data_IF_619498294600
#
_entry.id   IF_619498294600
#
_cell.length_a   1.000
_cell.length_b   1.000
_cell.length_c   1.000
_cell.angle_alpha   90.00
_cell.angle_beta   90.00
_cell.angle_gamma   90.00
#
_symmetry.space_group_name_H-M   'P 1'
#
loop_
_entity.id
_entity.type
_entity.pdbx_description
1 polymer ?
#
# COMPACT_ATOMS: atom_id res chain seq x y z
N UNK A 1 23.47 -10.87 8.87
CA UNK A 1 22.79 -9.85 8.56
C UNK A 1 22.71 -10.13 7.23
N UNK A 2 21.50 -10.37 6.52
CA UNK A 2 21.02 -10.03 4.95
C UNK A 2 21.12 -8.48 4.97
N UNK A 3 21.79 -8.22 3.19
CA UNK A 3 21.50 -6.57 3.27
C UNK A 3 20.34 -6.24 2.93
N UNK A 4 20.17 -5.17 3.57
CA UNK A 4 18.63 -4.41 3.74
C UNK A 4 18.95 -3.35 2.54
N UNK A 5 17.13 -3.47 2.05
CA UNK A 5 16.86 -2.56 0.86
C UNK A 5 16.50 -1.76 1.20
N UNK A 6 17.23 -0.38 0.73
CA UNK A 6 16.32 0.95 1.24
C UNK A 6 15.20 1.29 -0.25
N UNK A 7 13.92 1.83 0.61
CA UNK A 7 12.78 2.41 -0.36
C UNK A 7 12.37 3.90 0.47
N UNK A 8 11.66 3.99 -0.44
CA UNK A 8 10.97 5.86 -0.29
C UNK A 8 9.46 4.81 -0.33
N UNK A 9 8.54 5.05 0.31
CA UNK A 9 6.97 5.19 0.68
C UNK A 9 6.01 6.07 0.41
N UNK A 10 5.37 6.66 -0.46
CA UNK A 10 4.83 8.18 -1.04
C UNK A 10 3.12 7.55 -0.77
N UNK A 11 2.54 8.21 -0.54
CA UNK A 11 0.95 8.26 0.02
C UNK A 11 1.01 8.90 -1.62
N UNK A 12 -0.69 9.47 -1.44
CA UNK A 12 -1.00 9.99 -2.74
C UNK A 12 -0.36 11.19 -3.21
N UNK A 13 -0.15 10.56 -4.98
CA UNK A 13 0.58 11.41 -5.85
C UNK A 13 -0.17 12.61 -6.23
N UNK A 14 -1.65 12.23 -6.29
CA UNK A 14 -2.47 13.00 -7.13
C UNK A 14 -2.24 13.87 -8.15
N UNK A 15 -1.44 13.54 -9.35
CA UNK A 15 -0.79 14.32 -10.30
C UNK A 15 0.37 14.80 -10.04
N UNK A 16 0.50 15.34 -8.89
CA UNK A 16 1.75 15.77 -8.09
C UNK A 16 3.35 15.53 -8.82
N UNK A 17 3.46 15.16 -9.91
CA UNK A 17 4.56 13.97 -10.38
C UNK A 17 5.74 15.03 -10.51
N UNK A 18 5.76 15.89 -10.70
CA UNK A 18 6.94 16.99 -10.83
C UNK A 18 7.62 16.98 -9.49
N UNK A 19 6.75 17.03 -8.07
CA UNK A 19 6.67 17.38 -6.63
C UNK A 19 7.54 16.05 -6.31
N UNK A 20 6.76 14.73 -6.63
CA UNK A 20 6.72 13.53 -6.35
C UNK A 20 8.43 13.41 -7.15
N UNK A 21 8.72 13.35 -8.44
CA UNK A 21 9.86 12.96 -8.89
C UNK A 21 11.56 13.81 -8.46
N UNK A 22 11.16 15.00 -8.25
CA UNK A 22 12.34 15.92 -7.95
C UNK A 22 12.19 15.71 -5.98
N UNK A 23 11.77 15.23 -5.06
CA UNK A 23 11.44 14.99 -3.96
C UNK A 23 12.23 13.24 -4.38
N UNK A 24 11.92 12.74 -4.96
CA UNK A 24 12.85 11.21 -4.63
C UNK A 24 14.06 11.44 -5.53
N UNK A 25 14.44 12.19 -6.09
CA UNK A 25 15.44 12.38 -6.26
C UNK A 25 16.69 13.51 -5.24
N UNK A 26 16.37 14.31 -4.52
CA UNK A 26 16.90 15.21 -3.73
C UNK A 26 16.93 14.35 -2.19
N UNK A 27 15.60 13.11 -2.24
CA UNK A 27 16.21 11.77 -1.05
C UNK A 27 17.38 11.27 -1.01
N UNK A 28 17.16 10.55 -2.91
CA UNK A 28 18.30 9.77 -3.36
C UNK A 28 19.99 9.97 -3.10
N UNK A 29 19.48 11.84 -3.73
CA UNK A 29 21.42 11.99 -3.43
C UNK A 29 21.34 12.29 -1.90
N UNK A 30 20.82 12.73 -1.38
CA UNK A 30 20.78 12.93 -0.14
C UNK A 30 20.93 11.98 1.67
N UNK A 31 20.31 10.71 1.08
CA UNK A 31 20.63 9.56 2.15
C UNK A 31 20.45 8.09 1.53
N UNK A 32 20.20 8.24 0.18
CA UNK A 32 20.78 7.12 -1.06
C UNK A 32 21.79 6.23 -0.69
N UNK A 33 21.83 5.15 -1.81
CA UNK A 33 20.67 4.99 -3.03
C UNK A 33 19.44 4.39 -2.50
N UNK A 34 18.22 4.51 -2.99
CA UNK A 34 17.48 4.05 -3.13
C UNK A 34 16.91 2.77 -3.84
N UNK A 35 16.53 1.69 -3.75
CA UNK A 35 16.41 0.72 -4.77
C UNK A 35 15.30 0.68 -5.08
N UNK A 36 13.99 1.30 -4.56
CA UNK A 36 12.69 1.47 -4.92
C UNK A 36 12.12 2.92 -4.31
N UNK A 37 10.99 3.16 -5.13
CA UNK A 37 9.88 4.39 -4.29
C UNK A 37 8.75 3.44 -5.02
N UNK A 38 7.80 3.44 -3.64
CA UNK A 38 6.45 2.77 -3.45
C UNK A 38 5.73 4.45 -3.54
N UNK A 39 4.31 4.28 -4.14
CA UNK A 39 3.05 5.21 -4.31
C UNK A 39 2.05 4.47 -3.93
N UNK A 40 1.59 4.58 -3.01
CA UNK A 40 0.02 4.53 -2.40
C UNK A 40 -0.81 5.46 -2.24
N UNK A 41 -2.41 4.93 -2.34
CA UNK A 41 -3.20 5.72 -2.59
C UNK A 41 -3.75 6.44 -4.07
N UNK A 42 -4.05 7.25 -4.16
CA UNK A 42 -4.32 8.18 -5.70
C UNK A 42 -2.94 8.25 -6.13
N UNK A 43 -2.78 8.00 -7.91
CA UNK A 43 -1.23 8.43 -8.12
C UNK A 43 -1.85 9.62 -9.21
N UNK A 44 -3.12 9.32 -9.78
CA UNK A 44 -2.97 10.18 -10.71
C UNK A 44 -4.00 11.27 -10.07
N UNK A 45 -4.53 12.68 -10.99
CA UNK A 45 -5.29 13.54 -10.25
C UNK A 45 -6.43 12.98 -10.77
N UNK A 46 -7.59 13.45 -9.93
CA UNK A 46 -8.73 12.63 -10.06
C UNK A 46 -9.79 13.40 -10.90
N UNK A 47 -9.38 14.58 -11.21
CA UNK A 47 -10.03 15.16 -12.74
C UNK A 47 -9.21 14.57 -14.12
N UNK A 48 -8.19 14.30 -13.78
CA UNK A 48 -7.31 14.10 -14.62
C UNK A 48 -6.30 15.69 -15.81
N UNK A 49 -6.42 16.87 -14.38
CA UNK A 49 -5.91 18.10 -14.77
C UNK A 49 -4.76 18.17 -14.89
N UNK A 50 -4.16 17.52 -13.92
CA UNK A 50 -2.67 17.89 -13.69
C UNK A 50 -1.68 16.44 -14.14
N UNK A 51 -2.20 15.86 -14.81
CA UNK A 51 -1.73 14.33 -15.84
C UNK A 51 -0.46 14.87 -16.47
N UNK A 52 -0.32 16.22 -17.41
CA UNK A 52 0.28 16.77 -18.43
C UNK A 52 2.05 16.75 -17.26
N UNK A 53 1.97 16.86 -16.74
CA UNK A 53 3.33 16.67 -15.44
C UNK A 53 3.72 15.43 -16.20
N UNK A 54 2.89 14.29 -16.44
CA UNK A 54 3.78 13.19 -16.57
C UNK A 54 4.20 12.93 -17.83
N UNK A 55 3.53 13.56 -18.88
CA UNK A 55 3.97 13.77 -19.77
C UNK A 55 5.58 13.55 -20.53
N UNK A 56 6.71 14.61 -20.12
CA UNK A 56 8.01 14.58 -20.14
C UNK A 56 8.70 13.25 -19.73
N UNK A 57 8.16 12.84 -18.87
CA UNK A 57 8.40 11.24 -17.78
C UNK A 57 8.02 10.06 -19.28
N UNK A 58 6.72 10.07 -19.67
CA UNK A 58 6.44 8.79 -20.83
C UNK A 58 7.53 8.95 -21.85
N UNK A 59 7.58 10.55 -22.12
CA UNK A 59 8.13 10.52 -23.63
C UNK A 59 10.19 10.51 -23.69
N UNK A 60 10.79 9.88 -21.95
CA UNK A 60 11.75 10.21 -21.88
C UNK A 60 12.61 11.54 -21.95
N UNK A 61 12.54 12.82 -22.25
CA UNK A 61 12.94 13.96 -21.80
C UNK A 61 13.26 14.12 -20.72
N UNK A 62 12.39 13.78 -19.63
CA UNK A 62 12.95 13.80 -18.22
C UNK A 62 13.05 12.33 -17.16
N UNK A 63 13.57 12.02 -16.48
CA UNK A 63 13.83 11.13 -15.81
C UNK A 63 13.65 10.24 -14.86
N UNK A 64 13.21 9.29 -14.60
CA UNK A 64 12.49 8.98 -12.76
C UNK A 64 13.78 8.46 -12.54
N UNK A 65 14.44 8.87 -10.91
CA UNK A 65 15.75 8.49 -10.88
C UNK A 65 15.79 7.33 -10.37
N UNK A 66 14.48 6.96 -9.68
CA UNK A 66 14.53 5.76 -8.67
C UNK A 66 13.43 4.70 -9.42
N UNK A 67 13.84 3.53 -9.60
CA UNK A 67 12.45 2.36 -9.53
C UNK A 67 11.49 2.84 -9.02
N UNK A 68 10.31 3.64 -9.49
CA UNK A 68 8.82 3.80 -9.17
C UNK A 68 7.80 2.61 -9.47
N UNK A 69 7.33 2.45 -7.90
CA UNK A 69 6.05 1.03 -8.35
C UNK A 69 5.00 1.88 -7.90
N UNK A 70 3.70 1.76 -8.81
CA UNK A 70 2.93 2.49 -8.11
C UNK A 70 1.77 1.59 -8.32
N UNK A 71 0.95 2.05 -7.31
CA UNK A 71 -1.00 1.52 -7.05
C UNK A 71 -2.02 2.54 -7.75
N UNK A 72 -2.92 2.81 -7.89
CA UNK A 72 -3.80 3.79 -8.34
C UNK A 72 -4.98 3.45 -7.75
N UNK A 73 -5.91 4.82 -6.71
CA UNK A 73 -7.30 4.91 -5.78
C UNK A 73 -8.14 4.64 -6.76
N UNK A 74 -9.38 4.58 -6.02
CA UNK A 74 -10.66 4.55 -6.25
C UNK A 74 -11.29 5.78 -7.27
N UNK A 75 -10.71 7.08 -7.05
CA UNK A 75 -10.63 8.22 -7.63
C UNK A 75 -10.41 8.61 -8.80
N UNK A 76 -9.34 7.63 -9.18
CA UNK A 76 -7.88 7.88 -10.92
C UNK A 76 -9.14 7.91 -11.69
N UNK A 77 -9.02 9.13 -12.56
CA UNK A 77 -9.64 9.66 -13.64
C UNK A 77 -8.30 8.94 -14.28
N UNK A 78 -8.69 7.86 -15.37
CA UNK A 78 -7.63 7.57 -15.61
C UNK A 78 -7.36 8.14 -17.46
N UNK A 79 -5.99 8.85 -16.76
CA UNK A 79 -5.55 9.71 -17.72
C UNK A 79 -4.49 8.79 -19.03
N UNK A 80 -4.75 7.74 -18.84
CA UNK A 80 -3.74 6.93 -19.64
C UNK A 80 -4.27 6.07 -20.64
N UNK A 81 -5.04 6.32 -21.27
CA UNK A 81 -5.34 5.45 -22.29
C UNK A 81 -4.90 4.08 -22.41
N UNK A 82 -5.55 2.86 -21.29
CA UNK A 82 -5.34 1.99 -21.56
C UNK A 82 -4.18 1.24 -20.17
N UNK A 83 -4.38 1.76 -19.33
CA UNK A 83 -3.47 1.03 -18.15
C UNK A 83 -4.06 0.01 -17.83
N UNK A 84 -3.46 -1.52 -18.17
CA UNK A 84 -3.36 -2.29 -18.15
C UNK A 84 -3.79 -3.09 -16.60
N UNK A 85 -5.11 -3.95 -16.85
CA UNK A 85 -5.10 -4.12 -15.90
C UNK A 85 -4.32 -5.52 -15.02
N UNK A 86 -3.00 -6.11 -15.73
CA UNK A 86 -2.42 -7.20 -14.78
C UNK A 86 -0.83 -5.91 -14.97
N UNK A 87 -0.81 -4.88 -15.04
CA UNK A 87 -0.08 -3.67 -14.46
C UNK A 87 0.94 -3.50 -15.96
N UNK A 88 2.65 -2.82 -15.78
CA UNK A 88 2.91 -3.00 -16.67
C UNK A 88 3.64 -1.28 -16.71
N UNK A 89 5.18 -1.53 -17.48
CA UNK A 89 5.90 0.08 -17.73
C UNK A 89 5.37 0.91 -17.99
N UNK A 90 5.01 2.13 -18.05
CA UNK A 90 4.78 3.62 -18.75
C UNK A 90 5.62 3.89 -18.75
N UNK A 91 7.04 3.97 -18.33
CA UNK A 91 8.15 4.49 -18.73
C UNK A 91 9.41 3.81 -17.98
N UNK A 92 10.48 3.98 -18.40
CA UNK A 92 11.72 3.39 -17.71
C UNK A 92 11.73 4.10 -16.03
N UNK A 93 11.34 2.81 -15.26
CA UNK A 93 11.96 3.45 -13.50
C UNK A 93 10.33 3.57 -13.30
N UNK A 94 9.12 3.69 -14.37
CA UNK A 94 8.14 3.75 -13.72
C UNK A 94 7.19 2.71 -14.35
N UNK A 95 6.32 2.25 -12.62
CA UNK A 95 5.99 0.63 -12.91
C UNK A 95 4.82 1.07 -12.30
N UNK A 96 3.79 0.66 -13.57
CA UNK A 96 1.80 0.58 -12.38
C UNK A 96 2.09 -1.12 -12.25
N UNK A 97 1.95 -1.47 -10.74
CA UNK A 97 1.83 -2.69 -10.86
C UNK A 97 0.71 -3.49 -11.13
N UNK A 98 -0.65 -3.05 -11.30
CA UNK A 98 -1.71 -3.67 -11.63
C UNK A 98 -2.66 -3.53 -10.41
N UNK A 99 -3.82 -4.32 -11.22
CA UNK A 99 -5.19 -4.28 -10.37
C UNK A 99 -4.75 -4.93 -8.61
N UNK A 100 -4.75 -6.33 -8.83
CA UNK A 100 -4.07 -7.07 -7.55
C UNK A 100 -3.29 -7.92 -8.16
N UNK A 101 -2.89 -8.16 -6.91
CA UNK A 101 -1.89 -9.21 -7.19
C UNK A 101 -0.51 -9.78 -5.98
N UNK A 102 0.59 -10.26 -6.33
CA UNK A 102 2.27 -10.42 -5.17
C UNK A 102 2.76 -10.68 -6.32
N UNK A 103 4.12 -9.51 -6.18
CA UNK A 103 5.26 -9.96 -6.97
C UNK A 103 6.58 -9.54 -6.62
N UNK A 104 7.39 -10.20 -6.89
CA UNK A 104 8.62 -10.13 -6.45
C UNK A 104 9.44 -8.95 -7.01
N UNK A 105 9.83 -7.50 -6.68
CA UNK A 105 10.87 -6.89 -7.50
C UNK A 105 12.17 -7.25 -7.69
N UNK A 106 12.96 -6.65 -8.26
CA UNK A 106 14.16 -7.28 -8.96
C UNK A 106 15.03 -6.83 -7.46
N UNK A 107 14.85 -5.87 -6.60
CA UNK A 107 15.65 -5.78 -5.11
C UNK A 107 15.42 -6.77 -4.60
N UNK A 108 14.38 -7.92 -4.74
CA UNK A 108 13.89 -8.93 -3.72
C UNK A 108 13.47 -8.44 -2.85
N UNK A 109 12.49 -8.03 -2.69
CA UNK A 109 11.28 -7.50 -1.66
C UNK A 109 10.17 -8.16 -2.87
N UNK A 110 9.27 -8.75 -1.64
CA UNK A 110 8.02 -9.04 -2.16
C UNK A 110 6.86 -8.21 -1.94
N UNK A 111 5.97 -8.13 -2.92
CA UNK A 111 5.06 -6.82 -2.46
C UNK A 111 3.69 -7.33 -3.19
N UNK A 112 3.05 -7.24 -2.45
CA UNK A 112 1.20 -7.34 -2.39
C UNK A 112 0.64 -6.70 -2.50
N UNK A 113 -0.26 -5.43 -3.59
CA UNK A 113 -0.78 -4.92 -3.85
C UNK A 113 -2.44 -5.13 -4.22
N UNK A 114 -3.00 -4.02 -3.91
CA UNK A 114 -4.72 -3.70 -4.31
C UNK A 114 -5.05 -2.41 -4.86
N UNK A 115 -5.04 -2.32 -6.19
CA UNK A 115 -5.55 -0.87 -6.39
C UNK A 115 -7.30 -0.75 -6.97
N UNK A 116 -7.52 0.65 -6.42
CA UNK A 116 -9.17 0.79 -6.87
C UNK A 116 -9.38 0.94 -5.14
N UNK A 117 -10.65 1.33 -5.04
CA UNK A 117 -11.41 1.39 -4.03
C UNK A 117 -12.45 0.58 -3.71
N UNK A 118 -13.02 0.80 -2.15
CA UNK A 118 -14.44 -0.85 -1.81
C UNK A 118 -15.71 0.11 -2.47
N UNK A 119 -16.46 -0.45 -3.73
CA UNK A 119 -17.29 -0.20 -3.52
C UNK A 119 -18.41 -1.67 -3.43
N UNK A 120 -19.23 -1.42 -2.16
CA UNK A 120 -20.09 -2.58 -1.50
C UNK A 120 -21.23 -3.04 -2.87
N UNK A 121 -22.27 -2.16 -3.69
CA UNK A 121 -22.56 -2.23 -4.85
C UNK A 121 -21.79 -3.27 -5.97
N UNK A 122 -20.53 -3.18 -5.80
CA UNK A 122 -19.70 -3.88 -7.28
C UNK A 122 -18.62 -5.04 -6.35
N UNK A 123 -18.53 -4.83 -5.40
CA UNK A 123 -17.30 -5.83 -4.56
C UNK A 123 -18.04 -7.62 -4.73
N UNK A 124 -19.40 -7.79 -4.96
CA UNK A 124 -19.42 -8.96 -5.30
C UNK A 124 -20.25 -9.46 -6.46
N UNK A 125 -20.17 -8.71 -7.26
CA UNK A 125 -20.16 -8.12 -9.36
C UNK A 125 -19.35 -9.64 -9.50
N UNK A 126 -19.68 -10.32 -10.43
CA UNK A 126 -18.62 -11.25 -11.49
C UNK A 126 -18.01 -10.42 -12.27
N UNK A 127 -16.31 -11.01 -11.90
CA UNK A 127 -15.52 -10.31 -12.96
C UNK A 127 -16.12 -10.47 -14.69
N UNK A 128 -16.63 -11.21 -14.45
CA UNK A 128 -16.91 -12.36 -15.95
C UNK A 128 -18.16 -10.57 -16.45
N UNK A 129 -18.98 -9.99 -15.60
CA UNK A 129 -19.66 -8.88 -16.64
C UNK A 129 -18.23 -7.27 -16.48
N UNK A 130 -17.42 -7.45 -15.71
CA UNK A 130 -16.30 -6.49 -16.06
C UNK A 130 -15.13 -6.48 -17.19
N UNK A 131 -14.94 -7.84 -17.79
CA UNK A 131 -14.11 -8.10 -18.50
C UNK A 131 -14.35 -7.57 -19.78
N UNK A 132 -15.07 -6.35 -20.07
CA UNK A 132 -15.29 -5.93 -21.28
C UNK A 132 -15.01 -4.60 -21.27
N UNK A 133 -13.62 -4.55 -21.92
CA UNK A 133 -13.01 -3.52 -22.09
C UNK A 133 -11.62 -3.41 -21.30
N UNK A 134 -10.58 -2.60 -22.01
CA UNK A 134 -9.04 -3.18 -21.69
C UNK A 134 -8.55 -2.09 -20.49
N UNK A 135 -10.10 -1.08 -19.85
CA UNK A 135 -10.18 -0.15 -19.06
C UNK A 135 -9.85 -0.98 -17.63
N UNK A 136 -8.75 -0.17 -17.03
CA UNK A 136 -8.70 0.02 -15.52
C UNK A 136 -10.25 0.16 -14.81
N UNK A 137 -10.48 -0.36 -13.77
CA UNK A 137 -11.35 0.16 -13.25
C UNK A 137 -11.38 0.81 -11.72
N UNK A 138 -11.81 1.36 -11.39
CA UNK A 138 -11.70 2.49 -10.28
C UNK A 138 -12.57 1.57 -9.01
N UNK A 139 -12.44 0.86 -9.30
CA UNK A 139 -12.89 -0.10 -7.84
C UNK A 139 -12.44 -1.69 -8.25
N UNK A 140 -12.31 -2.49 -7.00
CA UNK A 140 -11.64 -3.72 -7.45
C UNK A 140 -12.97 -4.84 -6.49
N UNK A 141 -13.23 -6.02 -7.14
CA UNK A 141 -14.39 -6.95 -6.60
C UNK A 141 -13.35 -7.72 -5.34
N UNK A 142 -14.35 -9.13 -4.90
CA UNK A 142 -13.74 -9.95 -3.97
C UNK A 142 -13.01 -10.58 -5.04
N UNK A 143 -12.84 -10.84 -5.94
CA UNK A 143 -11.97 -12.00 -6.76
C UNK A 143 -10.76 -11.49 -6.67
N UNK A 144 -10.67 -10.28 -6.62
CA UNK A 144 -8.93 -9.17 -7.06
C UNK A 144 -8.67 -9.79 -5.33
N UNK A 145 -9.77 -9.50 -3.94
CA UNK A 145 -9.00 -9.26 -3.03
C UNK A 145 -8.43 -10.73 -3.15
N UNK A 146 -9.21 -11.84 -2.95
CA UNK A 146 -9.11 -13.50 -3.32
C UNK A 146 -7.42 -13.44 -3.90
N UNK A 147 -7.31 -12.90 -5.27
CA UNK A 147 -6.19 -13.14 -5.97
C UNK A 147 -5.16 -12.46 -5.32
N UNK A 148 -4.73 -11.85 -4.54
CA UNK A 148 -4.06 -11.24 -3.65
C UNK A 148 -3.77 -11.80 -2.25
N UNK A 149 -4.45 -12.30 -1.68
CA UNK A 149 -4.19 -13.68 -0.47
C UNK A 149 -3.83 -15.04 -1.33
N UNK A 150 -4.25 -15.51 -2.20
CA UNK A 150 -3.82 -16.23 -2.66
C UNK A 150 -2.26 -16.43 -3.50
N UNK A 151 -1.91 -14.85 -4.14
CA UNK A 151 -0.67 -14.73 -4.63
C UNK A 151 0.28 -14.79 -3.44
N UNK A 152 -0.11 -14.11 -2.23
CA UNK A 152 0.45 -14.31 -1.30
C UNK A 152 1.40 -15.38 -0.43
N UNK A 153 0.97 -16.10 -1.00
CA UNK A 153 0.89 -17.60 -0.19
C UNK A 153 1.55 -18.80 -1.30
N UNK A 154 1.77 -18.05 -2.52
CA UNK A 154 2.44 -19.15 -3.33
C UNK A 154 4.02 -19.62 -3.21
N UNK A 155 4.44 -20.81 -3.65
CA UNK A 155 5.37 -21.33 -3.46
C UNK A 155 6.16 -22.00 -1.85
N UNK A 156 6.81 -22.99 -2.28
CA UNK A 156 6.98 -23.53 -0.85
C UNK A 156 7.83 -23.13 -0.13
N UNK A 157 9.08 -21.79 -0.30
CA UNK A 157 9.70 -21.76 0.40
C UNK A 157 9.76 -20.38 0.69
N UNK A 158 8.41 -20.00 -0.22
CA UNK A 158 7.92 -18.29 0.30
C UNK A 158 6.92 -18.80 0.94
N UNK A 159 6.19 -19.60 1.63
CA UNK A 159 4.84 -19.90 2.21
C UNK A 159 5.19 -19.55 3.99
N UNK A 160 6.39 -19.98 4.49
CA UNK A 160 7.27 -19.81 5.34
C UNK A 160 7.72 -18.10 5.13
N UNK A 161 7.90 -17.41 4.51
CA UNK A 161 8.41 -15.85 4.58
C UNK A 161 7.75 -14.87 4.57
N UNK A 162 6.47 -15.01 4.01
CA UNK A 162 5.24 -14.28 4.21
C UNK A 162 5.74 -13.26 3.17
N UNK A 163 4.84 -11.37 3.20
CA UNK A 163 5.17 -10.88 2.32
C UNK A 163 5.95 -9.58 3.23
N UNK A 164 6.96 -8.82 2.46
CA UNK A 164 7.26 -8.04 2.55
C UNK A 164 6.26 -6.77 3.21
N UNK A 165 6.15 -5.97 1.98
CA UNK A 165 5.10 -5.05 1.77
C UNK A 165 3.60 -5.30 1.48
N UNK A 166 2.92 -4.92 1.55
CA UNK A 166 1.36 -4.72 1.42
C UNK A 166 1.26 -3.45 1.02
N UNK A 167 0.82 -2.87 0.28
CA UNK A 167 -0.03 -1.54 -0.36
C UNK A 167 -1.08 -2.00 -0.82
N UNK A 168 -2.03 -0.90 -0.43
CA UNK A 168 -3.28 -0.34 -0.45
C UNK A 168 -3.49 1.30 -0.82
N UNK A 169 -4.78 1.57 -1.61
CA UNK A 169 -5.32 2.98 -1.45
C UNK A 169 -5.87 3.33 -0.01
N UNK A 170 -6.88 2.03 -0.04
CA UNK A 170 -7.35 2.50 1.56
C UNK A 170 -6.74 1.73 2.68
N UNK A 171 -7.80 2.50 3.79
CA UNK A 171 -7.66 1.67 4.68
C UNK A 171 -7.74 0.84 5.38
N UNK A 172 -7.45 -0.33 6.07
CA UNK A 172 -8.53 -1.38 7.06
C UNK A 172 -9.85 -1.00 7.87
N UNK A 173 -11.11 -1.23 8.07
CA UNK A 173 -11.54 -1.03 9.32
C UNK A 173 -11.01 -1.54 10.75
N UNK A 174 -11.32 -0.74 11.49
CA UNK A 174 -11.08 -0.90 12.91
C UNK A 174 -9.18 -1.09 13.39
N UNK A 175 -8.40 0.01 12.38
CA UNK A 175 -6.99 0.42 12.63
C UNK A 175 -7.21 1.22 13.95
N UNK A 176 -8.41 1.91 14.68
CA UNK A 176 -8.28 2.32 15.45
C UNK A 176 -8.45 1.93 17.09
N UNK A 177 -8.35 -0.10 16.78
CA UNK A 177 -8.54 -0.75 17.75
C UNK A 177 -7.00 -0.95 18.39
N UNK A 178 -5.86 -0.16 17.36
CA UNK A 178 -4.45 0.36 17.80
C UNK A 178 -4.14 1.39 18.26
N UNK A 179 -4.85 2.20 18.08
CA UNK A 179 -4.74 3.72 18.90
C UNK A 179 -4.78 3.26 20.33
N UNK A 180 -3.65 4.06 21.05
CA UNK A 180 -3.86 4.32 22.24
C UNK A 180 -5.28 5.59 23.12
N UNK A 181 -5.48 4.96 23.70
CA UNK A 181 -6.83 5.90 24.57
C UNK A 181 -6.50 7.54 24.54
N UNK A 182 -5.47 7.47 24.89
CA UNK A 182 -4.60 9.12 24.53
C UNK A 182 -4.59 9.54 22.87
N UNK A 183 -4.67 8.96 22.25
CA UNK A 183 -4.39 8.89 20.64
C UNK A 183 -5.88 9.71 19.84
N UNK A 184 -6.20 10.54 19.86
CA UNK A 184 -7.19 11.07 18.67
C UNK A 184 -7.67 10.13 17.46
N UNK A 185 -8.57 9.43 17.49
CA UNK A 185 -8.54 9.14 16.06
C UNK A 185 -8.45 9.90 14.89
N UNK A 186 -7.52 9.94 14.20
CA UNK A 186 -7.42 11.09 13.12
C UNK A 186 -8.48 11.24 12.21
N UNK A 187 -9.18 9.82 11.83
CA UNK A 187 -10.41 9.75 11.28
C UNK A 187 -12.26 10.28 12.48
N UNK A 188 -11.89 10.03 13.38
CA UNK A 188 -13.75 10.47 13.72
C UNK A 188 -14.03 11.39 13.25
N UNK A 189 -14.02 12.16 12.57
CA UNK A 189 -14.80 13.15 11.68
C UNK A 189 -14.78 12.96 10.38
N UNK A 190 -14.28 12.34 10.24
CA UNK A 190 -14.24 11.61 8.74
C UNK A 190 -15.66 10.97 8.06
N UNK A 191 -15.88 11.10 6.66
CA UNK A 191 -16.90 10.13 6.21
C UNK A 191 -16.61 8.83 6.71
N UNK A 192 -18.00 7.82 7.12
CA UNK A 192 -17.69 6.30 7.58
C UNK A 192 -17.12 5.37 6.12
N UNK A 193 -17.32 5.78 4.79
CA UNK A 193 -17.25 5.42 3.66
C UNK A 193 -15.75 5.31 3.26
N UNK A 194 -15.06 5.98 4.35
CA UNK A 194 -13.38 5.71 3.64
C UNK A 194 -12.22 4.45 3.93
N UNK A 195 -12.61 3.51 4.89
CA UNK A 195 -12.48 2.14 5.39
C UNK A 195 -12.98 1.05 4.98
N UNK A 196 -12.52 -0.28 4.39
CA UNK A 196 -12.98 -0.60 3.30
C UNK A 196 -12.40 -2.16 4.26
N UNK A 197 -13.61 -2.88 4.16
CA UNK A 197 -13.97 -4.22 5.03
C UNK A 197 -12.66 -5.39 4.15
N UNK A 198 -12.46 -5.08 3.00
CA UNK A 198 -11.74 -5.79 2.06
C UNK A 198 -10.37 -5.49 2.44
N UNK A 199 -10.11 -4.32 2.91
CA UNK A 199 -8.39 -4.01 3.22
C UNK A 199 -8.46 -4.85 3.94
N UNK A 200 -9.61 -4.76 5.21
CA UNK A 200 -9.36 -5.69 6.71
C UNK A 200 -9.41 -6.72 6.51
N UNK A 201 -9.87 -7.56 5.12
CA UNK A 201 -9.63 -8.99 5.19
C UNK A 201 -7.84 -9.28 4.71
N UNK A 202 -7.62 -8.34 3.97
CA UNK A 202 -5.99 -8.42 3.17
C UNK A 202 -4.78 -8.30 5.20
N UNK A 203 -5.36 -7.55 5.42
CA UNK A 203 -4.35 -7.28 7.08
C UNK A 203 -4.72 -8.10 7.70
N UNK A 204 -5.91 -8.82 7.77
CA UNK A 204 -5.77 -9.92 8.52
C UNK A 204 -5.17 -11.17 7.66
N UNK A 205 -5.22 -11.65 6.35
CA UNK A 205 -5.24 -12.90 5.35
C UNK A 205 -3.71 -12.76 4.60
N UNK A 206 -2.58 -11.66 4.91
CA UNK A 206 -1.51 -11.36 4.15
C UNK A 206 -0.71 -11.10 5.13
N UNK A 207 0.52 -11.90 5.32
CA UNK A 207 1.27 -11.67 6.64
C UNK A 207 2.16 -10.94 6.05
N UNK A 208 2.01 -9.39 5.86
CA UNK A 208 3.26 -8.76 5.53
C UNK A 208 3.90 -7.86 6.53
N UNK A 209 5.01 -7.61 6.15
CA UNK A 209 5.63 -6.99 7.21
C UNK A 209 5.73 -5.54 7.76
N UNK A 210 5.11 -4.63 6.36
CA UNK A 210 4.67 -3.94 6.74
C UNK A 210 3.24 -2.93 5.23
N UNK A 211 2.80 -2.70 6.00
CA UNK A 211 1.45 -2.26 4.99
C UNK A 211 1.11 -0.74 4.59
N UNK A 212 1.51 -0.39 3.95
CA UNK A 212 1.74 1.27 3.73
C UNK A 212 0.21 1.52 2.59
N UNK A 213 -0.67 2.49 3.34
CA UNK A 213 -1.93 3.08 2.91
C UNK A 213 -1.84 4.39 2.56
N UNK A 214 -2.53 5.18 1.44
CA UNK A 214 -2.90 6.65 1.51
C UNK A 214 -4.08 7.12 1.47
N UNK A 215 -5.08 7.50 0.56
CA UNK A 215 -6.04 8.52 0.36
C UNK A 215 -6.35 9.00 1.41
N UNK A 216 -6.41 8.85 2.86
CA UNK A 216 -6.61 9.80 4.49
C UNK A 216 -6.04 11.01 4.09
N UNK A 217 -4.86 11.31 3.45
CA UNK A 217 -4.22 12.83 3.68
C UNK A 217 -3.96 12.28 5.58
N UNK A 218 -3.44 11.62 6.04
CA UNK A 218 -3.19 11.67 7.43
C UNK A 218 -1.68 10.86 7.87
N UNK A 219 -0.70 11.41 8.20
CA UNK A 219 0.69 10.25 8.51
C UNK A 219 0.16 10.00 9.80
N UNK A 220 0.16 8.65 10.12
CA UNK A 220 0.69 7.94 10.91
C UNK A 220 1.22 6.79 11.31
N UNK A 221 1.90 5.96 12.52
CA UNK A 221 2.40 5.15 12.06
C UNK A 221 1.68 4.00 13.33
N UNK A 222 0.86 3.26 13.40
CA UNK A 222 0.36 1.95 13.91
C UNK A 222 1.18 1.57 15.15
N UNK A 223 0.99 0.99 16.34
CA UNK A 223 1.72 -0.19 17.04
C UNK A 223 1.74 -1.34 15.76
N UNK A 224 3.06 -2.00 16.26
CA UNK A 224 3.15 -3.36 15.37
C UNK A 224 1.74 -3.96 15.69
N UNK A 225 1.47 -5.34 15.03
CA UNK A 225 0.45 -6.03 15.69
C UNK A 225 1.04 -7.60 15.04
N UNK A 226 0.30 -8.61 15.14
CA UNK A 226 0.65 -9.73 15.40
C UNK A 226 -0.13 -10.74 13.91
N UNK A 227 0.89 -10.58 12.58
CA UNK A 227 0.25 -11.38 11.82
C UNK A 227 0.46 -13.46 11.89
N UNK A 228 0.06 -14.13 10.85
CA UNK A 228 0.65 -15.67 11.30
C UNK A 228 1.78 -15.69 11.24
N UNK A 229 2.76 -14.58 10.46
CA UNK A 229 4.39 -15.26 10.39
C UNK A 229 4.90 -14.08 11.16
N UNK A 230 4.57 -12.50 10.85
CA UNK A 230 4.98 -11.94 11.26
C UNK A 230 4.44 -10.74 12.08
N UNK A 231 5.13 -9.51 12.79
CA UNK A 231 4.55 -8.13 12.91
C UNK A 231 4.32 -7.33 11.66
N UNK A 232 3.30 -7.12 11.85
CA UNK A 232 3.37 -5.94 10.99
C UNK A 232 3.09 -4.79 11.37
N UNK A 233 3.85 -3.78 10.15
CA UNK A 233 3.95 -2.24 10.82
C UNK A 233 3.14 -1.28 9.88
N UNK A 234 2.02 -0.55 10.10
CA UNK A 234 0.86 -0.06 9.69
C UNK A 234 1.55 1.26 9.17
N UNK A 235 1.78 1.77 8.15
CA UNK A 235 1.85 3.49 7.63
C UNK A 235 0.67 4.21 7.18
N UNK A 236 -0.04 4.71 7.31
CA UNK A 236 -0.66 5.71 7.03
C UNK A 236 0.14 7.14 6.18
N UNK A 237 -0.04 7.37 5.26
CA UNK A 237 1.14 8.53 4.65
C UNK A 237 -0.03 9.86 3.94
N UNK A 238 0.53 10.93 4.46
CA UNK A 238 -0.18 11.99 3.71
C UNK A 238 0.05 12.47 1.99
N UNK A 239 -0.37 13.20 1.42
CA UNK A 239 -0.54 13.15 -0.17
C UNK A 239 1.05 14.11 -0.60
N UNK A 240 0.86 13.92 -1.30
CA UNK A 240 2.49 14.65 -1.82
C UNK A 240 1.89 16.18 -2.06
N UNK A 241 2.50 17.49 -1.96
CA UNK A 241 2.28 18.61 -1.78
C UNK A 241 1.20 19.10 -1.57
N UNK A 242 0.62 18.57 -0.29
CA UNK A 242 -0.26 18.93 0.59
C UNK A 242 0.00 20.15 1.76
N UNK A 243 -1.38 20.87 1.25
CA UNK A 243 -1.18 22.54 2.21
C UNK A 243 -1.02 22.10 3.37
N UNK A 244 -1.36 21.16 4.40
CA UNK A 244 -1.44 21.10 5.77
C UNK A 244 -0.03 20.57 6.35
N UNK A 245 0.37 20.09 5.60
CA UNK A 245 2.34 19.85 5.52
C UNK A 245 2.38 18.58 6.33
N UNK A 246 1.23 17.59 6.08
CA UNK A 246 0.99 16.31 6.66
C UNK A 246 2.27 15.29 5.64
N UNK A 247 2.88 14.61 6.59
CA UNK A 247 4.09 14.09 6.02
C UNK A 247 3.73 12.97 4.91
N UNK A 248 4.45 13.16 3.61
CA UNK A 248 3.87 12.37 2.74
C UNK A 248 4.99 11.07 2.39
N UNK A 249 5.67 11.03 3.09
CA UNK A 249 6.90 10.18 2.74
C UNK A 249 8.09 9.17 3.75
N UNK A 250 7.64 8.50 3.87
CA UNK A 250 8.69 7.67 4.55
C UNK A 250 9.61 6.86 3.44
N UNK A 251 11.45 6.65 4.43
CA UNK A 251 12.34 6.03 4.00
C UNK A 251 12.19 5.12 5.05
N UNK A 252 12.59 3.55 4.58
CA UNK A 252 12.64 2.57 5.30
C UNK A 252 13.88 1.53 4.47
N UNK A 253 14.67 0.91 5.69
CA UNK A 253 15.23 -0.38 5.33
C UNK A 253 14.87 -1.40 5.84
N UNK A 254 14.74 -2.36 4.46
CA UNK A 254 14.12 -3.60 4.60
C UNK A 254 15.24 -4.94 4.49
N UNK A 255 14.97 -5.36 5.35
CA UNK A 255 15.64 -6.77 4.40
C UNK A 255 14.24 -7.80 4.07
N UNK A 256 14.62 -8.30 3.22
CA UNK A 256 13.72 -9.36 2.52
C UNK A 256 13.43 -10.36 3.64
N UNK A 257 12.05 -10.90 3.17
CA UNK A 257 11.60 -11.91 3.51
C UNK A 257 11.81 -13.58 3.23
N UNK A 258 12.44 -13.12 2.95
CA UNK A 258 13.14 -14.79 2.16
C UNK A 258 14.38 -14.92 3.14
N UNK A 259 15.37 -13.89 2.97
CA UNK A 259 16.62 -13.94 4.01
C UNK A 259 16.32 -13.71 5.55
N UNK A 260 15.23 -13.06 5.70
CA UNK A 260 15.05 -13.53 7.27
C UNK A 260 14.65 -14.81 7.75
N UNK A 261 13.72 -15.35 7.18
CA UNK A 261 13.46 -16.99 6.83
C UNK A 261 14.77 -18.02 7.00
N UNK A 262 15.30 -17.47 6.33
CA UNK A 262 16.70 -18.26 6.47
C UNK A 262 17.43 -18.09 7.63
N UNK A 263 17.81 -16.51 7.53
CA UNK A 263 18.67 -16.36 9.33
C UNK A 263 17.75 -17.06 9.65
N UNK A 264 15.86 -16.84 10.35
CA UNK A 264 15.53 -17.16 11.72
C UNK A 264 15.38 -18.87 11.66
N UNK A 265 15.63 -19.14 10.76
CA UNK A 265 15.83 -20.79 10.38
C UNK A 265 17.27 -21.08 11.28
N UNK A 266 17.93 -20.33 10.87
CA UNK A 266 19.41 -20.78 11.90
C UNK A 266 19.77 -20.37 13.39
N UNK A 267 18.86 -19.00 13.62
CA UNK A 267 19.54 -18.15 15.03
C UNK A 267 18.09 -18.13 15.78
N UNK A 268 16.74 -18.78 15.12
CA UNK A 268 16.12 -18.53 16.17
C UNK A 268 15.12 -16.84 17.03
N UNK A 269 15.34 -16.28 15.76
CA UNK A 269 15.23 -14.70 15.67
C UNK A 269 13.31 -14.74 16.02
N UNK A 270 13.09 -13.96 17.33
CA UNK A 270 11.70 -13.95 17.51
C UNK A 270 11.53 -12.33 17.03
N UNK A 271 10.82 -11.60 15.93
CA UNK A 271 10.60 -10.65 15.80
C UNK A 271 8.76 -9.99 16.20
N UNK A 272 8.14 -10.68 16.84
CA UNK A 272 7.24 -10.43 17.33
C UNK A 272 7.05 -10.37 18.50
N UNK A 273 8.36 -10.18 19.20
CA UNK A 273 8.22 -10.06 20.99
C UNK A 273 7.12 -8.73 21.30
N UNK A 274 7.59 -7.59 20.77
CA UNK A 274 6.60 -6.23 21.38
C UNK A 274 5.33 -6.20 20.57
N UNK A 275 4.27 -7.06 19.59
CA UNK A 275 2.93 -7.06 19.04
C UNK A 275 2.26 -7.14 19.57
N UNK A 276 1.34 -6.04 19.05
CA UNK A 276 0.12 -6.38 19.91
C UNK A 276 -0.99 -7.39 18.94
N UNK A 277 -2.20 -7.50 19.40
CA UNK A 277 -2.82 -8.98 19.07
C UNK A 277 -3.55 -7.93 17.04
N UNK A 278 -3.05 -9.21 16.07
CA UNK A 278 -4.11 -8.26 14.78
C UNK A 278 -5.69 -7.87 15.17
N UNK A 279 -5.75 -6.28 14.51
CA UNK A 279 -6.80 -5.50 15.01
C UNK A 279 -7.78 -6.37 14.24
N UNK A 280 -7.83 -7.02 13.23
CA UNK A 280 -8.89 -7.39 12.17
C UNK A 280 -8.92 -8.59 12.55
N UNK A 281 -8.81 -9.55 13.15
CA UNK A 281 -9.10 -10.86 13.88
C UNK A 281 -10.22 -10.06 15.45
N UNK A 282 -9.18 -9.28 15.43
CA UNK A 282 -10.29 -9.14 17.08
C UNK A 282 -11.86 -8.92 16.97
N UNK A 283 -12.54 -9.73 18.03
CA UNK A 283 -13.93 -9.68 17.85
C UNK A 283 -14.15 -7.90 18.71
N UNK A 284 -15.73 -7.80 17.96
CA UNK A 284 -15.86 -6.19 18.27
C UNK A 284 -15.72 -5.79 19.50
N UNK A 285 -15.47 -4.98 19.98
CA UNK A 285 -15.66 -4.42 21.41
C UNK A 285 -16.74 -3.95 22.12
N UNK A 286 -17.13 -4.57 22.58
CA UNK A 286 -19.19 -4.39 23.47
C UNK A 286 -18.70 -2.54 23.58
N UNK A 287 -19.88 -2.10 22.56
CA UNK A 287 -20.20 -0.71 23.03
C UNK A 287 -20.43 -0.04 24.30
N UNK A 288 -19.60 0.65 24.50
CA UNK A 288 -19.95 1.05 26.05
C UNK A 288 -21.49 1.55 26.48
N UNK A 289 -21.89 0.53 27.49
CA UNK A 289 -23.57 0.91 27.13
C UNK A 289 -23.25 2.39 28.21
N UNK A 290 -24.27 3.26 27.94
CA UNK A 290 -24.34 4.31 28.14
C UNK A 290 -24.62 4.63 29.65
N UNK A 291 -24.21 5.24 30.61
CA UNK A 291 -24.51 5.22 32.15
C UNK A 291 -25.84 5.68 32.25
N UNK A 292 -26.66 5.14 32.61
CA UNK A 292 -28.44 5.56 32.56
C UNK A 292 -28.07 6.39 34.00
N UNK A 293 -28.63 7.80 33.53
CA UNK A 293 -28.53 9.32 34.31
C UNK A 293 -30.02 8.86 35.15
#
# INVERSE_FOLDING_TARGET
MGDKVKILAFGDVNGNFEKLFTNVERLNERAGPFEACLCVGRFFHPDGSSNDELLPYLQGRLKVAVPTYFIVGGEDANPVDGLPTDGGDLCKNLTFLGRAGCRRLPNGLKVAYLSGAYDSRKYDESAVFHRGGNSFKPFYLREDVQRVVDASKTGEEEELAGVDILMTAEWGEKFDTLLDESVPNPLEHRPVNTLSPAVTTLGASVAARYHLAGTENVHIQLPPYVNELHATRFYGLGAVGNETKVKSVVALAVTPTIQLALAAARDGVNENADATPCPYTAKPRPKPVPAEA
#
